data_IF_923445415211
#
_entry.id   IF_923445415211
#
_cell.length_a   1.000
_cell.length_b   1.000
_cell.length_c   1.000
_cell.angle_alpha   90.00
_cell.angle_beta   90.00
_cell.angle_gamma   90.00
#
_symmetry.space_group_name_H-M   'P 1'
#
loop_
_entity.id
_entity.type
_entity.pdbx_description
1 polymer ?
#
# COMPACT_ATOMS: atom_id res chain seq x y z
N UNK A 1 -11.37 -20.33 11.90
CA UNK A 1 -11.34 -19.62 11.29
C UNK A 1 -12.42 -19.56 9.84
N UNK A 2 -13.38 -18.78 10.11
CA UNK A 2 -14.55 -18.89 8.81
C UNK A 2 -13.95 -18.53 7.32
N UNK A 3 -13.48 -19.04 6.54
CA UNK A 3 -13.26 -19.37 5.19
C UNK A 3 -14.47 -18.48 4.58
N UNK A 4 -14.76 -17.23 4.79
CA UNK A 4 -15.36 -16.93 3.64
C UNK A 4 -15.66 -17.86 2.09
N UNK A 5 -16.63 -17.63 1.23
CA UNK A 5 -16.44 -18.14 0.07
C UNK A 5 -15.15 -17.11 -0.43
N UNK A 6 -14.34 -17.93 -1.75
CA UNK A 6 -13.58 -16.93 -2.11
C UNK A 6 -13.95 -15.61 -2.98
N UNK A 7 -14.37 -14.28 -2.08
CA UNK A 7 -14.83 -13.50 -2.80
C UNK A 7 -13.55 -13.09 -3.65
N UNK A 8 -14.45 -12.61 -4.92
CA UNK A 8 -13.52 -12.18 -6.27
C UNK A 8 -12.72 -11.09 -5.58
N UNK A 9 -11.33 -11.49 -6.21
CA UNK A 9 -10.02 -11.04 -5.99
C UNK A 9 -9.55 -9.71 -6.79
N UNK A 10 -9.55 -8.40 -6.35
CA UNK A 10 -8.80 -7.39 -6.99
C UNK A 10 -8.16 -7.92 -8.35
N UNK A 11 -8.30 -6.64 -9.28
CA UNK A 11 -6.81 -7.13 -10.26
C UNK A 11 -5.57 -7.25 -10.18
N UNK A 12 -5.30 -6.87 -8.75
CA UNK A 12 -3.83 -7.12 -7.96
C UNK A 12 -3.72 -8.54 -7.52
N UNK A 13 -4.64 -9.50 -7.71
CA UNK A 13 -5.00 -10.57 -6.97
C UNK A 13 -4.95 -10.58 -5.35
N UNK A 14 -5.59 -9.63 -4.54
CA UNK A 14 -5.63 -9.08 -3.42
C UNK A 14 -7.22 -9.08 -2.67
N UNK A 15 -7.13 -9.18 -1.69
CA UNK A 15 -8.74 -8.16 -1.26
C UNK A 15 -8.20 -6.46 -1.19
N UNK A 16 -9.09 -6.16 -0.74
CA UNK A 16 -8.94 -4.89 -0.29
C UNK A 16 -8.51 -4.50 1.02
N UNK A 17 -7.42 -3.74 0.95
CA UNK A 17 -6.85 -3.50 2.15
C UNK A 17 -7.65 -2.51 2.90
N UNK A 18 -7.66 -2.39 4.55
CA UNK A 18 -8.15 -1.35 5.05
C UNK A 18 -6.90 -0.42 5.71
N UNK A 19 -6.98 0.58 5.20
CA UNK A 19 -5.55 1.54 5.11
C UNK A 19 -6.39 2.85 6.78
N UNK A 20 -5.39 3.21 6.80
CA UNK A 20 -5.26 3.98 7.91
C UNK A 20 -4.35 5.46 7.00
N UNK A 21 -5.23 6.70 6.68
CA UNK A 21 -4.23 8.05 6.76
C UNK A 21 -3.14 8.43 7.20
N UNK A 22 -2.92 7.99 8.90
CA UNK A 22 -1.74 8.07 9.80
C UNK A 22 -1.97 6.71 9.99
N UNK A 23 -0.47 6.10 9.56
CA UNK A 23 0.17 4.82 9.86
C UNK A 23 -0.49 4.29 11.54
N UNK A 24 -0.83 2.65 11.30
CA UNK A 24 -0.97 2.52 12.89
C UNK A 24 0.30 2.49 13.72
N UNK A 25 1.18 2.34 13.00
CA UNK A 25 2.92 2.57 13.59
C UNK A 25 3.26 3.90 14.47
N UNK A 26 2.62 4.79 13.71
CA UNK A 26 2.58 6.62 14.40
C UNK A 26 1.06 6.77 15.08
N UNK A 27 0.26 5.83 15.46
CA UNK A 27 -0.73 5.93 16.43
C UNK A 27 -2.51 6.29 15.73
N UNK A 28 -1.76 5.96 14.52
CA UNK A 28 -3.38 5.77 13.47
C UNK A 28 -4.58 4.47 14.15
N UNK A 29 -5.66 4.97 14.71
CA UNK A 29 -6.85 3.68 15.29
C UNK A 29 -7.31 3.51 14.59
N UNK A 30 -8.56 3.98 13.46
CA UNK A 30 -9.21 3.81 12.69
C UNK A 30 -8.94 3.91 11.16
N UNK A 31 -9.21 2.56 10.36
CA UNK A 31 -9.09 2.74 9.00
C UNK A 31 -9.85 3.75 8.72
N UNK A 32 -9.88 3.99 7.81
CA UNK A 32 -10.30 5.27 6.86
C UNK A 32 -10.39 5.19 5.36
N UNK A 33 -10.24 4.48 4.88
CA UNK A 33 -9.73 3.91 2.88
C UNK A 33 -9.76 2.98 2.62
N UNK A 34 -10.46 2.41 1.90
CA UNK A 34 -9.80 1.10 1.26
C UNK A 34 -8.95 1.21 0.00
N UNK A 35 -8.03 0.69 -0.16
CA UNK A 35 -7.04 0.42 -0.85
C UNK A 35 -6.69 -1.11 -1.95
N UNK A 36 -6.27 -1.20 -2.68
CA UNK A 36 -5.55 -2.22 -3.46
C UNK A 36 -4.38 -2.66 -2.82
N UNK A 37 -4.63 -4.08 -2.65
CA UNK A 37 -2.94 -4.44 -1.98
C UNK A 37 -1.50 -3.52 -2.37
N UNK A 38 -1.14 -3.60 -3.61
CA UNK A 38 -0.74 -2.87 -4.62
C UNK A 38 -0.56 -1.80 -3.73
N UNK A 39 -1.42 -1.09 -4.00
CA UNK A 39 -1.50 0.69 -3.61
C UNK A 39 -1.49 0.85 -2.75
N UNK A 40 -1.81 0.40 -1.38
CA UNK A 40 -1.26 -0.11 -0.44
C UNK A 40 -0.14 -0.15 -0.04
N UNK A 41 0.46 -1.46 -0.22
CA UNK A 41 2.03 -1.38 -0.47
C UNK A 41 2.79 0.02 -0.43
N UNK A 42 2.44 0.78 -1.59
CA UNK A 42 3.23 1.62 -2.08
C UNK A 42 3.44 3.12 -1.81
N UNK A 43 1.90 3.37 -1.09
CA UNK A 43 2.05 4.38 0.13
C UNK A 43 3.16 4.26 1.14
N UNK A 44 3.49 3.28 1.65
CA UNK A 44 4.33 2.55 2.74
C UNK A 44 3.27 3.15 3.97
N UNK A 45 4.35 3.65 4.79
CA UNK A 45 3.56 4.58 5.97
C UNK A 45 2.96 5.64 5.93
N UNK A 46 2.40 6.31 4.33
CA UNK A 46 1.88 7.45 4.00
C UNK A 46 2.53 8.85 3.07
N UNK A 47 4.02 8.45 3.62
CA UNK A 47 5.24 9.43 2.83
C UNK A 47 5.20 9.52 1.38
N UNK A 48 4.41 8.55 0.74
CA UNK A 48 4.44 8.52 -0.95
C UNK A 48 3.07 8.45 -1.18
N UNK A 49 1.61 9.08 -0.45
CA UNK A 49 0.25 9.51 -0.65
C UNK A 49 0.20 10.59 -1.45
N UNK A 50 1.29 11.03 -1.52
CA UNK A 50 0.97 12.53 -2.67
C UNK A 50 1.93 12.17 -4.44
N UNK A 51 2.36 11.02 -4.16
CA UNK A 51 3.12 10.41 -5.40
C UNK A 51 2.45 8.93 -5.73
N UNK A 52 1.30 8.94 -5.09
CA UNK A 52 0.69 7.31 -5.36
C UNK A 52 0.10 7.32 -7.22
N UNK A 53 -0.13 5.85 -7.38
CA UNK A 53 -0.11 6.10 -9.14
C UNK A 53 -1.21 6.84 -10.07
N UNK A 54 -2.03 7.11 -8.99
CA UNK A 54 -3.00 7.84 -9.52
C UNK A 54 -3.01 9.48 -9.89
N UNK A 55 -1.97 9.69 -8.99
CA UNK A 55 -1.98 11.25 -8.52
C UNK A 55 -0.09 11.66 -9.93
N UNK A 56 0.11 10.33 -10.45
CA UNK A 56 1.04 10.52 -11.11
C UNK A 56 1.02 10.10 -12.59
N UNK A 57 -0.60 9.63 -12.66
CA UNK A 57 -1.26 9.22 -14.00
C UNK A 57 -0.74 8.22 -14.56
N UNK A 58 0.08 7.27 -14.00
CA UNK A 58 1.13 6.17 -14.16
C UNK A 58 0.12 4.97 -13.92
N UNK A 59 0.17 3.65 -14.81
CA UNK A 59 0.20 2.52 -14.32
C UNK A 59 0.57 1.70 -12.36
N UNK A 60 -0.12 1.24 -12.06
CA UNK A 60 0.63 1.24 -10.51
C UNK A 60 1.60 0.24 -10.59
N UNK A 61 2.07 -0.61 -11.30
CA UNK A 61 3.60 -1.05 -12.22
C UNK A 61 4.79 -0.12 -12.65
N UNK A 62 4.01 0.80 -13.01
CA UNK A 62 4.91 1.53 -13.67
C UNK A 62 5.56 2.93 -12.22
N UNK A 63 5.07 2.63 -11.62
CA UNK A 63 5.26 3.48 -10.11
C UNK A 63 6.77 3.72 -9.79
N UNK A 64 7.23 2.73 -9.52
CA UNK A 64 8.49 2.80 -9.19
C UNK A 64 9.79 3.36 -9.92
N UNK A 65 9.23 3.35 -11.52
CA UNK A 65 10.30 3.92 -12.10
C UNK A 65 9.95 5.97 -12.46
N UNK A 66 8.38 5.50 -12.31
CA UNK A 66 8.07 7.40 -12.25
C UNK A 66 8.30 7.73 -10.84
N UNK A 67 8.94 7.31 -9.66
CA UNK A 67 9.36 7.89 -8.94
C UNK A 67 11.11 8.44 -8.98
N UNK A 68 11.38 7.46 -9.57
CA UNK A 68 12.76 7.58 -9.90
C UNK A 68 13.19 8.57 -10.75
N UNK A 69 12.15 8.73 -11.71
CA UNK A 69 12.36 9.97 -13.07
C UNK A 69 12.04 11.13 -11.67
N UNK A 70 11.44 11.35 -10.46
CA UNK A 70 11.37 12.23 -9.73
C UNK A 70 12.46 12.22 -8.28
N UNK A 71 13.06 11.79 -8.64
CA UNK A 71 14.26 11.26 -7.63
C UNK A 71 14.02 11.10 -6.44
N UNK A 72 13.02 10.55 -6.44
CA UNK A 72 12.46 9.86 -5.23
C UNK A 72 12.73 8.28 -5.21
N UNK A 73 13.72 8.18 -4.35
CA UNK A 73 14.31 6.58 -3.96
C UNK A 73 13.36 5.90 -2.86
N UNK A 74 12.77 5.27 -3.98
CA UNK A 74 11.77 4.21 -2.71
C UNK A 74 12.93 3.14 -1.87
N UNK A 75 13.36 3.43 -1.29
CA UNK A 75 14.55 2.26 -1.06
C UNK A 75 13.45 1.55 0.49
N UNK A 76 13.96 0.49 0.03
CA UNK A 76 13.77 -0.65 1.58
C UNK A 76 13.90 0.34 2.49
N UNK A 77 12.80 0.58 3.66
CA UNK A 77 13.31 0.09 4.70
C UNK A 77 13.17 -1.08 4.63
N UNK A 78 14.81 -1.76 5.08
CA UNK A 78 15.03 -3.18 5.66
C UNK A 78 14.91 -3.40 6.85
N UNK A 79 14.00 -2.96 7.29
CA UNK A 79 13.62 -3.66 8.50
C UNK A 79 13.30 -4.83 8.70
N UNK A 80 14.36 -5.15 9.31
CA UNK A 80 14.20 -6.98 9.45
C UNK A 80 13.41 -7.33 10.47
N UNK A 81 12.49 -6.63 10.73
CA UNK A 81 11.22 -7.54 11.16
C UNK A 81 10.06 -8.09 10.17
N UNK A 82 10.63 -9.35 9.46
CA UNK A 82 9.23 -10.15 9.07
C UNK A 82 8.31 -9.99 9.50
N UNK A 83 7.71 -9.21 9.93
CA UNK A 83 5.71 -8.64 10.14
C UNK A 83 5.51 -8.61 9.20
N UNK A 84 5.42 -9.67 8.48
CA UNK A 84 4.26 -9.81 7.39
C UNK A 84 2.89 -10.15 8.29
N UNK A 85 2.04 -8.54 8.38
CA UNK A 85 0.63 -8.33 8.68
C UNK A 85 0.16 -9.33 9.10
N UNK A 86 0.46 -10.07 10.09
CA UNK A 86 -0.11 -11.14 11.22
C UNK A 86 -1.51 -10.43 11.50
N UNK A 87 -2.71 -10.29 11.26
CA UNK A 87 -3.55 -9.71 11.89
C UNK A 87 -5.05 -10.74 11.16
#
# INVERSE_FOLDING_TARGET
>A
MFKAPLLERNWDRKQLAADHSQARAFGGQRADRLLHGICNSQRQDGRHDAHRPVVLGVQPSEWSTALATLGITTAPIITTDNLAMDW
#
